data_IF_110813780142
#
_entry.id   IF_110813780142
#
_cell.length_a   1.000
_cell.length_b   1.000
_cell.length_c   1.000
_cell.angle_alpha   90.00
_cell.angle_beta   90.00
_cell.angle_gamma   90.00
#
_symmetry.space_group_name_H-M   'P 1'
#
loop_
_entity.id
_entity.type
_entity.pdbx_description
1 polymer ?
#
# COMPACT_ATOMS: atom_id res chain seq x y z
N UNK A 1 -34.82 -8.75 -7.92
CA UNK A 1 -33.16 -7.63 -7.26
C UNK A 1 -32.22 -8.46 -7.34
N UNK A 2 -31.07 -8.31 -8.02
CA UNK A 2 -29.27 -8.84 -7.63
C UNK A 2 -29.10 -8.11 -7.20
N UNK A 3 -28.74 -8.71 -5.52
CA UNK A 3 -27.75 -7.97 -4.65
C UNK A 3 -26.24 -8.26 -4.90
N UNK A 4 -25.71 -6.90 -4.91
CA UNK A 4 -24.39 -6.75 -4.74
C UNK A 4 -23.56 -6.50 -3.73
N UNK A 5 -22.14 -7.45 -3.78
CA UNK A 5 -21.63 -6.91 -2.28
C UNK A 5 -20.32 -6.18 -2.85
N UNK A 6 -19.68 -5.67 -1.47
CA UNK A 6 -18.09 -4.85 -1.58
C UNK A 6 -17.59 -5.90 -1.33
N UNK A 7 -16.63 -6.58 -1.76
CA UNK A 7 -15.62 -7.58 -1.44
C UNK A 7 -14.32 -7.06 -1.60
N UNK A 8 -13.24 -7.95 -0.32
CA UNK A 8 -11.31 -7.34 -0.54
C UNK A 8 -10.93 -8.74 -0.82
N UNK A 9 -10.39 -8.42 -2.37
CA UNK A 9 -9.44 -9.64 -2.73
C UNK A 9 -8.21 -9.91 -1.31
N UNK A 10 -8.42 -10.57 -0.38
CA UNK A 10 -6.94 -10.63 0.45
C UNK A 10 -5.85 -11.19 -0.11
N UNK A 11 -5.53 -11.65 -1.15
CA UNK A 11 -3.99 -11.89 -1.98
C UNK A 11 -3.30 -11.39 -2.48
N UNK A 12 -4.71 -9.98 -2.82
CA UNK A 12 -4.39 -9.01 -3.55
C UNK A 12 -4.34 -7.43 -3.51
N UNK A 13 -5.18 -7.34 -2.33
CA UNK A 13 -5.61 -6.66 -1.86
C UNK A 13 -6.43 -5.31 -2.25
N UNK A 14 -7.37 -5.47 -3.44
CA UNK A 14 -7.95 -4.23 -4.26
C UNK A 14 -9.02 -4.38 -3.91
N UNK A 15 -10.30 -3.90 -4.40
CA UNK A 15 -11.58 -4.11 -3.50
C UNK A 15 -12.73 -3.84 -4.73
N UNK A 16 -13.38 -4.76 -4.72
CA UNK A 16 -14.96 -4.32 -6.18
C UNK A 16 -15.99 -4.65 -5.57
N UNK A 17 -16.70 -4.25 -6.62
CA UNK A 17 -18.19 -4.49 -5.92
C UNK A 17 -18.92 -5.82 -7.26
N UNK A 18 -19.19 -6.81 -6.61
CA UNK A 18 -19.77 -8.40 -7.73
C UNK A 18 -21.06 -8.47 -6.92
N UNK A 19 -21.68 -9.21 -7.88
CA UNK A 19 -22.70 -9.88 -7.69
C UNK A 19 -23.06 -10.92 -6.98
N UNK A 20 -24.48 -11.07 -6.39
CA UNK A 20 -24.43 -12.62 -5.11
C UNK A 20 -23.88 -13.58 -5.93
N UNK A 21 -23.89 -13.97 -6.91
CA UNK A 21 -23.92 -15.05 -8.53
C UNK A 21 -22.90 -15.53 -8.72
N UNK A 22 -21.86 -14.13 -8.58
CA UNK A 22 -20.40 -14.48 -8.46
C UNK A 22 -19.66 -14.55 -7.01
N UNK A 23 -20.62 -15.03 -6.14
CA UNK A 23 -19.96 -15.14 -4.69
C UNK A 23 -20.04 -16.97 -4.56
N UNK A 24 -19.41 -17.66 -3.73
CA UNK A 24 -19.47 -18.80 -3.03
C UNK A 24 -18.81 -18.80 -1.62
N UNK A 25 -19.30 -20.10 -1.05
CA UNK A 25 -18.85 -20.30 0.43
C UNK A 25 -17.19 -20.35 0.07
N UNK A 26 -16.49 -19.96 0.90
CA UNK A 26 -15.33 -20.47 1.65
C UNK A 26 -14.66 -21.40 1.52
N UNK A 27 -14.01 -22.35 1.17
CA UNK A 27 -13.46 -23.96 1.77
C UNK A 27 -12.99 -23.91 2.48
N UNK A 28 -13.10 -24.32 3.82
CA UNK A 28 -12.51 -24.58 5.11
C UNK A 28 -10.60 -24.73 5.43
N UNK A 29 -10.02 -25.38 3.91
CA UNK A 29 -8.66 -25.60 3.47
C UNK A 29 -8.22 -23.91 3.43
N UNK A 30 -8.98 -23.34 2.17
CA UNK A 30 -8.87 -21.97 1.75
C UNK A 30 -8.82 -20.90 2.88
N UNK A 31 -9.93 -21.15 4.01
CA UNK A 31 -10.16 -20.26 5.20
C UNK A 31 -8.30 -20.45 5.90
N UNK A 32 -7.99 -21.57 5.92
CA UNK A 32 -6.89 -21.29 6.95
C UNK A 32 -5.90 -20.88 6.69
N UNK A 33 -5.41 -20.50 5.06
CA UNK A 33 -4.21 -20.23 4.92
C UNK A 33 -4.04 -18.33 4.90
N UNK A 34 -3.14 -17.98 5.33
CA UNK A 34 -2.97 -16.62 5.79
C UNK A 34 -3.39 -15.84 4.44
N UNK A 35 -3.89 -14.02 4.26
CA UNK A 35 -3.77 -13.56 3.34
C UNK A 35 -2.15 -13.07 2.97
N UNK A 36 -2.43 -13.06 1.54
CA UNK A 36 -1.19 -13.01 0.92
C UNK A 36 -0.72 -11.34 0.77
N UNK A 37 -1.43 -10.44 1.07
CA UNK A 37 -1.47 -8.65 0.53
C UNK A 37 -1.28 -8.52 2.05
N UNK A 38 -0.39 -7.63 2.09
CA UNK A 38 0.07 -7.17 3.13
C UNK A 38 0.17 -5.60 3.23
N UNK A 39 -1.15 -4.86 3.85
CA UNK A 39 -1.51 -3.43 3.77
C UNK A 39 -0.38 -2.47 4.46
N UNK A 40 0.35 -1.60 3.48
CA UNK A 40 2.05 -0.40 3.81
C UNK A 40 1.67 0.54 3.30
N UNK A 41 2.49 1.26 4.00
CA UNK A 41 2.40 2.44 3.91
C UNK A 41 3.81 3.09 4.17
N UNK A 42 4.24 3.99 3.16
CA UNK A 42 5.69 4.84 2.76
C UNK A 42 5.86 5.41 4.28
N UNK A 43 6.53 5.25 5.15
CA UNK A 43 7.12 5.59 6.29
C UNK A 43 7.76 7.48 6.52
N UNK A 44 7.62 8.48 7.53
CA UNK A 44 7.74 9.39 7.57
C UNK A 44 7.41 10.40 6.13
N UNK A 45 6.16 10.37 5.46
CA UNK A 45 6.10 11.02 4.26
C UNK A 45 4.80 11.23 4.45
N UNK A 46 4.48 12.60 3.84
CA UNK A 46 2.93 12.54 3.53
C UNK A 46 2.95 13.85 2.18
N UNK A 47 1.67 13.13 1.66
CA UNK A 47 1.65 13.93 0.41
C UNK A 47 1.66 15.66 0.76
N UNK A 48 2.52 16.53 -0.29
CA UNK A 48 3.13 17.48 -0.44
C UNK A 48 2.28 19.05 -0.43
N UNK A 49 0.93 18.36 -0.85
CA UNK A 49 -0.43 19.57 -1.44
C UNK A 49 -1.67 18.95 -0.47
N UNK A 50 -2.29 19.26 0.44
CA UNK A 50 -3.35 19.04 0.96
C UNK A 50 -3.24 17.67 1.96
N UNK A 51 -4.32 16.84 1.82
CA UNK A 51 -4.64 15.67 2.19
C UNK A 51 -4.52 14.49 1.81
N UNK A 52 -4.21 14.19 0.23
CA UNK A 52 -4.23 13.44 -0.72
C UNK A 52 -3.10 13.33 -1.75
N UNK A 53 -2.43 12.30 -1.97
CA UNK A 53 -1.91 11.96 -2.99
C UNK A 53 -2.48 12.54 -4.46
N UNK A 54 -1.65 13.77 -5.45
CA UNK A 54 -2.09 13.92 -6.53
C UNK A 54 -1.84 12.66 -7.35
N UNK A 55 -2.33 12.29 -8.85
CA UNK A 55 -2.76 11.92 -9.74
C UNK A 55 -0.72 11.64 -10.29
N UNK A 56 -0.31 12.47 -10.54
CA UNK A 56 1.62 12.22 -10.75
C UNK A 56 1.99 11.93 -9.93
N UNK A 57 2.04 11.81 -8.22
CA UNK A 57 2.74 11.08 -7.41
C UNK A 57 2.30 9.62 -7.31
N UNK A 58 0.89 9.55 -7.81
CA UNK A 58 0.46 8.02 -8.14
C UNK A 58 1.24 7.86 -9.09
N UNK A 59 1.31 8.10 -10.41
CA UNK A 59 1.60 7.88 -11.52
C UNK A 59 3.38 7.63 -11.22
N UNK A 60 3.76 7.92 -10.70
CA UNK A 60 5.42 8.17 -10.15
C UNK A 60 5.68 6.81 -9.24
N UNK A 61 4.92 6.95 -8.22
CA UNK A 61 5.24 6.19 -7.34
C UNK A 61 4.86 4.28 -8.62
N UNK A 62 3.62 4.42 -8.94
CA UNK A 62 3.66 3.08 -9.87
C UNK A 62 4.81 2.56 -11.09
N UNK A 63 5.56 4.17 -11.64
CA UNK A 63 6.35 3.59 -12.26
C UNK A 63 8.10 2.81 -11.50
N UNK A 64 7.61 3.47 -10.41
CA UNK A 64 8.94 3.48 -9.64
C UNK A 64 8.64 1.60 -9.03
N UNK A 65 7.23 1.17 -8.60
CA UNK A 65 7.42 0.22 -8.01
C UNK A 65 6.76 -1.03 -9.12
N UNK A 66 6.44 -1.02 -9.95
CA UNK A 66 5.81 -1.94 -11.09
C UNK A 66 5.25 -3.22 -10.73
N UNK A 67 4.37 -4.10 -11.35
CA UNK A 67 3.95 -4.89 -10.86
C UNK A 67 4.94 -5.78 -11.18
N UNK A 68 5.59 -5.92 -12.00
CA UNK A 68 6.57 -7.33 -11.83
C UNK A 68 8.08 -7.15 -11.56
N UNK A 69 8.02 -5.94 -10.55
CA UNK A 69 9.59 -5.81 -9.65
C UNK A 69 9.37 -6.28 -8.46
N UNK A 70 10.35 -7.01 -8.08
CA UNK A 70 10.83 -7.31 -6.50
C UNK A 70 11.52 -6.13 -5.74
N UNK A 71 10.56 -5.58 -4.93
CA UNK A 71 11.15 -4.54 -3.97
C UNK A 71 11.11 -4.95 -2.78
N UNK A 72 12.35 -4.54 -1.96
CA UNK A 72 13.00 -4.08 -0.27
C UNK A 72 12.01 -3.30 0.06
N UNK A 73 11.15 -4.04 1.20
CA UNK A 73 10.66 -2.90 1.98
C UNK A 73 11.21 -3.10 3.59
N UNK A 74 11.85 -2.33 3.72
CA UNK A 74 12.60 -2.15 5.19
C UNK A 74 11.15 -1.50 6.12
N UNK A 75 11.13 -2.07 7.25
CA UNK A 75 9.93 -2.15 8.47
C UNK A 75 10.62 -1.00 8.91
N UNK A 76 10.08 -0.02 9.35
CA UNK A 76 9.98 1.28 10.60
C UNK A 76 9.27 1.19 11.24
N UNK A 77 7.90 1.11 11.32
CA UNK A 77 6.57 1.28 12.47
C UNK A 77 6.06 0.07 12.28
N UNK A 78 4.57 0.42 12.96
CA UNK A 78 3.70 -0.37 12.38
C UNK A 78 2.39 -0.07 13.36
N UNK A 79 1.23 0.50 12.67
CA UNK A 79 0.39 1.13 13.04
C UNK A 79 -0.57 0.12 13.36
N UNK A 80 -1.91 -0.07 13.93
CA UNK A 80 -2.77 -1.34 14.30
C UNK A 80 -3.97 -0.48 14.79
N UNK A 81 -5.09 -0.26 14.10
CA UNK A 81 -6.05 0.17 14.36
C UNK A 81 -7.51 -0.96 14.56
N UNK A 82 -8.35 -0.73 15.05
CA UNK A 82 -9.69 -2.06 15.20
C UNK A 82 -9.70 -1.57 13.95
N UNK A 83 -9.47 -1.42 12.85
CA UNK A 83 -9.85 -1.72 11.55
C UNK A 83 -8.67 -1.70 10.37
N UNK A 84 -7.74 -1.76 11.24
CA UNK A 84 -6.37 -1.26 9.95
C UNK A 84 -5.33 -2.01 10.94
N UNK A 85 -4.37 -2.94 10.15
CA UNK A 85 -2.59 -3.42 10.17
C UNK A 85 -2.13 -2.63 9.70
N UNK A 86 -1.19 -1.42 9.76
CA UNK A 86 -0.59 -1.12 8.33
C UNK A 86 0.69 -0.72 9.16
N UNK A 87 1.60 -1.86 7.97
CA UNK A 87 2.98 -1.84 8.21
C UNK A 87 3.93 -0.83 7.37
N UNK A 88 4.38 0.27 8.72
CA UNK A 88 5.38 1.16 8.17
C UNK A 88 6.78 0.98 7.61
N UNK A 89 7.00 1.45 6.14
CA UNK A 89 8.38 1.09 5.47
C UNK A 89 8.31 2.26 5.00
N UNK A 90 9.91 1.63 4.75
CA UNK A 90 11.07 2.29 3.81
C UNK A 90 10.96 1.21 2.20
N UNK A 91 10.74 1.63 1.24
CA UNK A 91 10.36 0.88 -0.08
C UNK A 91 12.08 0.81 -0.71
N UNK A 92 12.11 0.14 -0.97
CA UNK A 92 13.42 0.20 -2.20
C UNK A 92 13.42 -0.39 -3.50
N UNK A 93 13.64 0.32 -4.79
CA UNK A 93 13.44 -0.68 -5.87
C UNK A 93 14.98 -1.06 -6.10
N UNK A 94 15.45 -2.37 -6.45
CA UNK A 94 17.24 -2.61 -6.43
C UNK A 94 17.23 -3.40 -7.97
N UNK A 95 16.18 -3.41 -8.73
CA UNK A 95 16.42 -4.09 -10.19
C UNK A 95 17.26 -3.23 -11.01
N UNK A 96 17.45 -2.05 -11.05
CA UNK A 96 18.74 -1.44 -11.57
C UNK A 96 19.64 -1.73 -10.81
N UNK A 97 20.90 -1.07 -11.83
CA UNK A 97 22.33 -1.10 -11.21
C UNK A 97 22.61 -0.14 -9.69
N UNK A 98 22.08 1.06 -9.38
CA UNK A 98 21.83 1.53 -8.65
C UNK A 98 20.23 1.47 -7.88
N UNK A 99 20.45 1.19 -6.31
CA UNK A 99 19.00 1.05 -5.27
C UNK A 99 18.41 2.26 -5.39
N UNK A 100 17.74 2.10 -5.75
CA UNK A 100 16.38 3.22 -5.90
C UNK A 100 15.57 3.77 -4.23
N UNK A 101 15.56 4.61 -3.58
CA UNK A 101 14.76 4.77 -2.49
C UNK A 101 13.57 5.34 -2.20
N UNK A 102 12.34 4.63 -3.01
CA UNK A 102 11.12 5.58 -3.76
C UNK A 102 10.44 6.81 -2.91
N UNK A 103 10.64 6.76 -1.28
CA UNK A 103 10.67 7.62 -0.29
C UNK A 103 11.41 9.22 -0.73
N UNK A 104 12.42 8.72 -0.81
CA UNK A 104 13.55 9.81 -1.19
C UNK A 104 13.00 10.75 -2.45
N UNK A 105 12.91 9.76 -3.44
CA UNK A 105 12.58 10.27 -4.89
C UNK A 105 11.01 10.95 -5.36
N UNK A 106 10.05 10.29 -3.96
CA UNK A 106 8.76 11.40 -4.01
C UNK A 106 9.54 12.40 -3.25
N UNK A 107 10.05 13.00 -2.54
CA UNK A 107 10.56 13.87 -1.51
C UNK A 107 11.26 14.86 -3.01
N UNK A 108 12.39 14.40 -3.40
CA UNK A 108 13.14 15.08 -4.31
C UNK A 108 12.16 15.45 -5.17
N UNK A 109 11.17 14.75 -5.71
CA UNK A 109 10.55 15.47 -7.11
C UNK A 109 9.37 16.15 -6.29
N UNK A 110 9.38 17.05 -5.08
CA UNK A 110 8.07 17.56 -4.26
C UNK A 110 7.19 16.72 -4.20
N UNK A 111 6.81 16.02 -4.63
CA UNK A 111 5.62 14.92 -4.31
C UNK A 111 5.00 14.90 -3.07
N UNK A 112 6.05 14.26 -2.65
CA UNK A 112 5.83 14.10 -1.08
C UNK A 112 7.06 15.12 0.11
N UNK A 113 6.37 15.49 1.62
CA UNK A 113 7.37 16.13 2.31
C UNK A 113 7.09 15.45 3.36
N UNK A 114 8.47 15.35 4.36
CA UNK A 114 8.46 14.50 5.10
C UNK A 114 7.92 14.87 6.63
N UNK A 115 7.29 14.23 7.37
CA UNK A 115 6.08 14.07 8.48
C UNK A 115 7.36 15.01 9.37
N UNK A 116 6.81 15.84 9.90
CA UNK A 116 7.49 17.19 10.88
C UNK A 116 7.08 15.95 12.22
N UNK A 117 7.85 15.74 12.78
CA UNK A 117 7.93 14.79 13.88
C UNK A 117 7.79 15.63 15.13
N UNK A 118 6.49 15.51 15.34
CA UNK A 118 6.32 16.45 16.93
C UNK A 118 6.99 15.47 17.68
N UNK A 119 7.54 16.08 18.32
CA UNK A 119 8.84 16.23 19.81
C UNK A 119 7.55 16.35 20.55
N UNK A 120 7.16 15.16 21.52
CA UNK A 120 6.13 15.24 21.96
C UNK A 120 6.60 16.40 23.41
N UNK A 121 6.28 17.76 23.80
CA UNK A 121 6.53 18.27 25.00
C UNK A 121 5.44 17.81 26.19
#
# INVERSE_FOLDING_TARGET
MQKCFRVLYLDYGNRCTVDSASLRPLPPELASLPACALRMSLANVCPNKGNKWDEAAIALFVDLTGFKLSLVAEKKGHRRTRFEDVMEVTLWNRNGPVPINITAVLVEKAFAVLKKVSLGM
#
